data_IF_312247241225
#
_entry.id   IF_312247241225
#
_cell.length_a   1.000
_cell.length_b   1.000
_cell.length_c   1.000
_cell.angle_alpha   90.00
_cell.angle_beta   90.00
_cell.angle_gamma   90.00
#
_symmetry.space_group_name_H-M   'P 1'
#
loop_
_entity.id
_entity.type
_entity.pdbx_description
1 polymer ?
#
# COMPACT_ATOMS: atom_id res chain seq x y z
N UNK A 1 13.48 -59.83 -42.93
CA UNK A 1 12.77 -59.52 -42.23
C UNK A 1 13.40 -58.55 -41.15
N UNK A 2 13.41 -57.04 -41.53
CA UNK A 2 13.43 -56.22 -40.88
C UNK A 2 12.44 -55.44 -39.99
N UNK A 3 12.21 -55.30 -38.87
CA UNK A 3 11.69 -54.88 -37.91
C UNK A 3 12.05 -53.16 -37.33
N UNK A 4 10.64 -52.57 -38.21
CA UNK A 4 10.70 -51.22 -37.45
C UNK A 4 10.18 -50.82 -36.32
N UNK A 5 11.31 -50.29 -35.15
CA UNK A 5 10.86 -49.64 -33.84
C UNK A 5 10.32 -48.67 -34.08
N UNK A 6 9.34 -48.39 -33.52
CA UNK A 6 8.30 -47.46 -33.49
C UNK A 6 8.66 -46.90 -32.40
N UNK A 7 9.84 -45.26 -32.39
CA UNK A 7 9.98 -44.63 -31.28
C UNK A 7 8.68 -43.41 -31.06
N UNK A 8 7.79 -44.00 -29.85
CA UNK A 8 6.97 -43.21 -29.11
C UNK A 8 7.62 -42.20 -28.88
N UNK A 9 7.21 -40.68 -29.06
CA UNK A 9 7.88 -39.64 -28.03
C UNK A 9 6.87 -39.13 -27.38
N UNK A 10 6.73 -39.30 -25.62
CA UNK A 10 6.05 -38.86 -24.99
C UNK A 10 6.60 -37.15 -25.15
N UNK A 11 5.62 -36.56 -25.18
CA UNK A 11 5.32 -34.97 -25.16
C UNK A 11 4.46 -34.89 -23.89
N UNK A 12 6.21 -34.29 -23.15
CA UNK A 12 5.51 -33.45 -21.85
C UNK A 12 4.88 -32.44 -21.60
N UNK A 13 3.55 -32.35 -21.88
CA UNK A 13 3.30 -30.70 -21.77
C UNK A 13 3.56 -30.15 -20.38
N UNK A 14 4.81 -29.65 -20.28
CA UNK A 14 5.06 -28.42 -18.99
C UNK A 14 4.04 -27.71 -19.27
N UNK A 15 3.23 -27.98 -18.19
CA UNK A 15 1.58 -26.86 -17.45
C UNK A 15 2.47 -25.79 -16.65
N UNK A 16 2.82 -24.50 -17.17
CA UNK A 16 3.27 -23.55 -16.63
C UNK A 16 1.81 -23.00 -15.92
N UNK A 17 1.91 -23.41 -14.26
CA UNK A 17 1.11 -22.82 -13.79
C UNK A 17 1.45 -21.25 -13.37
N UNK A 18 0.29 -20.74 -12.90
CA UNK A 18 0.05 -19.17 -13.12
C UNK A 18 0.89 -18.62 -11.91
N UNK A 19 2.30 -18.16 -11.84
CA UNK A 19 2.69 -17.33 -10.76
C UNK A 19 2.03 -16.73 -10.09
N UNK A 20 0.96 -16.96 -8.63
CA UNK A 20 0.49 -16.57 -7.88
C UNK A 20 1.49 -15.40 -7.44
N UNK A 21 1.32 -13.67 -7.91
CA UNK A 21 2.01 -12.88 -7.32
C UNK A 21 1.43 -13.14 -5.71
N UNK A 22 2.23 -12.77 -5.02
CA UNK A 22 2.29 -13.18 -3.50
C UNK A 22 1.75 -11.81 -2.77
N UNK A 23 0.42 -11.60 -2.09
CA UNK A 23 -0.07 -10.65 -2.03
C UNK A 23 0.75 -10.45 -0.65
N UNK A 24 1.63 -8.81 -0.23
CA UNK A 24 2.60 -8.72 0.73
C UNK A 24 1.30 -7.53 1.58
N UNK A 25 1.34 -8.44 2.69
CA UNK A 25 0.54 -7.71 3.71
C UNK A 25 -0.98 -7.79 3.43
N UNK A 26 -1.86 -6.98 3.85
CA UNK A 26 -3.70 -8.01 3.44
C UNK A 26 -3.74 -8.29 2.18
N UNK A 27 -4.54 -8.83 1.83
CA UNK A 27 -4.76 -9.84 0.54
C UNK A 27 -5.46 -8.76 -0.28
N UNK A 28 -5.54 -8.63 -1.78
CA UNK A 28 -5.96 -7.93 -2.83
C UNK A 28 -7.79 -9.09 -2.99
N UNK A 29 -8.56 -7.89 -2.68
CA UNK A 29 -10.06 -8.32 -2.98
C UNK A 29 -10.41 -8.57 -1.59
N UNK A 30 -9.79 -8.52 -0.27
CA UNK A 30 -10.26 -7.77 1.15
C UNK A 30 -10.98 -6.57 1.46
N UNK A 31 -11.69 -6.61 2.46
CA UNK A 31 -12.15 -5.29 2.50
C UNK A 31 -11.01 -4.79 3.16
N UNK A 32 -10.42 -3.49 2.97
CA UNK A 32 -9.82 -2.57 3.92
C UNK A 32 -10.46 -2.51 5.50
N UNK A 33 -9.32 -2.82 6.88
CA UNK A 33 -10.33 -2.66 8.11
C UNK A 33 -9.89 -1.41 7.80
N UNK A 34 -11.12 -0.98 9.26
CA UNK A 34 -11.07 0.93 9.51
C UNK A 34 -9.88 -0.08 11.34
N UNK A 35 -10.11 1.34 11.73
CA UNK A 35 -9.20 1.32 12.89
C UNK A 35 -9.00 2.61 13.30
N UNK A 36 -8.65 3.19 14.83
CA UNK A 36 -8.04 4.13 15.11
C UNK A 36 -6.61 4.79 14.93
N UNK A 37 -6.35 5.92 14.28
CA UNK A 37 -5.54 6.86 13.98
C UNK A 37 -5.52 8.13 14.84
N UNK A 38 -4.53 8.92 14.84
CA UNK A 38 -4.65 10.24 15.44
C UNK A 38 -4.19 11.61 14.32
N UNK A 39 -5.23 12.02 14.42
CA UNK A 39 -4.46 13.72 13.51
C UNK A 39 -3.17 14.37 14.12
N UNK A 40 -2.47 14.73 13.43
CA UNK A 40 -1.09 15.24 14.25
C UNK A 40 -1.67 16.50 15.14
N UNK A 41 -2.68 16.75 15.35
CA UNK A 41 -2.90 17.66 16.59
C UNK A 41 -3.47 16.78 17.52
N UNK A 42 -3.68 15.62 17.81
CA UNK A 42 -3.78 14.57 18.90
C UNK A 42 -5.01 14.23 18.83
N UNK A 43 -6.31 14.41 18.36
CA UNK A 43 -7.89 13.77 17.82
C UNK A 43 -7.51 13.04 17.16
N UNK A 44 -8.29 11.60 17.99
CA UNK A 44 -8.79 10.08 17.41
C UNK A 44 -9.82 10.42 16.56
N UNK A 45 -9.28 10.01 15.36
CA UNK A 45 -10.51 9.84 14.11
C UNK A 45 -10.24 7.92 13.66
N UNK A 46 -11.27 7.37 13.18
CA UNK A 46 -11.42 6.29 12.49
C UNK A 46 -11.09 6.22 10.95
N UNK A 47 -10.22 4.84 10.69
CA UNK A 47 -9.91 4.81 9.21
C UNK A 47 -10.92 4.69 8.31
N UNK A 48 -12.10 3.67 9.18
CA UNK A 48 -13.61 3.64 8.31
C UNK A 48 -14.17 4.87 7.96
N UNK A 49 -13.61 6.07 8.18
CA UNK A 49 -14.62 7.39 7.80
C UNK A 49 -13.86 7.25 6.25
N UNK A 50 -12.72 7.30 5.75
CA UNK A 50 -12.67 7.47 4.43
C UNK A 50 -13.09 5.93 3.38
N UNK A 51 -13.53 4.96 4.31
CA UNK A 51 -13.42 4.22 3.32
C UNK A 51 -14.84 3.98 2.94
N UNK A 52 -15.03 3.42 1.45
CA UNK A 52 -16.11 3.19 1.23
C UNK A 52 -16.79 4.60 0.31
N UNK A 53 -16.50 5.56 0.24
CA UNK A 53 -16.89 6.85 -0.08
C UNK A 53 -15.80 7.52 -0.90
N UNK A 54 -14.85 6.74 -1.88
CA UNK A 54 -14.40 7.26 -3.22
C UNK A 54 -12.59 6.11 -3.09
N UNK A 55 -11.97 6.09 -4.24
CA UNK A 55 -10.73 5.36 -3.80
C UNK A 55 -9.94 5.99 -2.69
N UNK A 56 -8.97 5.06 -2.62
CA UNK A 56 -7.98 5.61 -1.12
C UNK A 56 -6.30 4.82 -1.23
N UNK A 57 -5.18 6.20 -1.26
CA UNK A 57 -4.08 4.99 -1.22
C UNK A 57 -3.76 5.50 0.77
N UNK A 58 -3.03 4.46 1.15
CA UNK A 58 -2.53 4.41 2.27
C UNK A 58 -1.29 4.28 2.12
N UNK A 59 0.15 5.16 2.46
CA UNK A 59 1.16 4.63 2.61
C UNK A 59 1.38 4.47 4.41
N UNK A 60 2.15 3.40 4.70
CA UNK A 60 2.73 3.08 6.15
C UNK A 60 3.80 3.29 5.95
N UNK A 61 4.33 4.76 6.95
CA UNK A 61 5.47 5.83 6.81
C UNK A 61 6.09 5.69 8.25
N UNK A 62 7.12 6.29 8.31
CA UNK A 62 8.23 6.70 9.21
C UNK A 62 8.92 7.96 8.75
N UNK A 63 9.18 8.53 9.59
CA UNK A 63 10.67 10.02 9.92
C UNK A 63 11.89 9.55 9.06
N UNK A 64 12.11 8.21 9.78
CA UNK A 64 13.54 6.94 9.43
C UNK A 64 13.89 6.14 7.90
N UNK A 65 12.42 6.41 7.18
CA UNK A 65 12.22 5.26 6.46
C UNK A 65 13.09 5.91 5.26
N UNK A 66 13.96 5.25 5.03
CA UNK A 66 14.64 5.29 3.69
C UNK A 66 14.16 4.85 2.21
N UNK A 67 12.96 3.69 2.41
CA UNK A 67 12.30 3.47 1.23
C UNK A 67 11.17 4.70 0.63
N UNK A 68 10.29 5.25 1.76
CA UNK A 68 9.73 6.17 2.11
C UNK A 68 10.09 7.44 1.55
N UNK A 69 11.12 7.59 1.40
CA UNK A 69 12.25 8.54 1.11
C UNK A 69 12.41 8.88 -0.26
N UNK A 70 12.43 7.60 -0.37
CA UNK A 70 12.46 6.77 -2.14
C UNK A 70 11.22 7.23 -2.94
N UNK A 71 10.39 6.93 -2.03
CA UNK A 71 8.90 6.88 -3.22
C UNK A 71 8.02 8.11 -3.18
N UNK A 72 8.58 9.21 -2.54
CA UNK A 72 8.58 10.45 -2.06
C UNK A 72 7.76 10.88 -2.93
N UNK A 73 8.54 11.70 -3.69
CA UNK A 73 8.91 12.35 -5.10
C UNK A 73 7.56 11.30 -6.31
N UNK A 74 7.57 10.38 -6.40
CA UNK A 74 6.46 9.40 -7.28
C UNK A 74 4.98 9.74 -6.43
N UNK A 75 5.17 9.51 -5.23
CA UNK A 75 3.89 10.05 -4.26
C UNK A 75 3.54 11.32 -4.29
N UNK A 76 3.98 12.51 -4.31
CA UNK A 76 4.06 13.61 -4.59
C UNK A 76 2.99 13.74 -5.57
N UNK A 77 4.03 13.79 -6.95
CA UNK A 77 3.49 13.53 -8.38
C UNK A 77 2.05 12.74 -8.55
N UNK A 78 1.81 11.97 -7.71
CA UNK A 78 0.43 11.19 -7.70
C UNK A 78 -0.64 12.26 -7.05
N UNK A 79 0.22 12.45 -5.80
CA UNK A 79 -1.04 13.29 -4.98
C UNK A 79 -1.80 14.61 -5.67
N UNK A 80 -0.52 15.58 -6.45
CA UNK A 80 -0.83 16.27 -7.26
C UNK A 80 -1.80 16.35 -8.57
N UNK A 81 -1.63 15.10 -9.28
CA UNK A 81 -2.38 14.84 -9.98
C UNK A 81 -3.87 14.12 -9.90
N UNK A 82 -3.70 12.95 -8.88
CA UNK A 82 -5.17 12.62 -8.65
C UNK A 82 -5.84 12.99 -6.94
N UNK A 83 -5.28 13.57 -6.55
CA UNK A 83 -6.32 14.49 -5.34
C UNK A 83 -7.41 14.57 -5.24
N UNK A 84 -8.23 15.18 -6.17
CA UNK A 84 -9.56 15.33 -6.56
C UNK A 84 -10.58 14.38 -7.08
N UNK A 85 -9.60 13.08 -7.21
CA UNK A 85 -10.77 11.86 -7.48
C UNK A 85 -10.06 10.79 -6.57
N UNK A 86 -8.85 10.90 -5.58
CA UNK A 86 -8.39 9.84 -4.76
C UNK A 86 -7.90 10.37 -3.44
N UNK A 87 -8.31 9.84 -2.38
CA UNK A 87 -8.14 10.09 -0.96
C UNK A 87 -6.76 9.77 -0.85
N UNK A 88 -5.37 10.49 -0.59
CA UNK A 88 -4.15 9.77 -0.04
C UNK A 88 -3.83 10.09 1.47
N UNK A 89 -3.68 8.78 2.37
CA UNK A 89 -3.30 8.99 3.63
C UNK A 89 -2.01 8.44 3.86
N UNK A 90 -1.34 9.39 4.59
CA UNK A 90 -0.16 8.36 5.07
C UNK A 90 -0.08 8.46 6.76
N UNK A 91 -0.04 6.86 7.17
CA UNK A 91 -0.20 6.38 8.47
C UNK A 91 1.30 6.59 8.72
N UNK A 92 1.48 7.76 9.59
CA UNK A 92 2.82 7.27 10.28
C UNK A 92 2.78 6.06 11.76
N UNK A 93 3.58 5.43 11.53
CA UNK A 93 3.38 4.41 12.30
C UNK A 93 4.48 4.90 13.58
N UNK A 94 3.96 4.15 14.77
CA UNK A 94 4.59 4.84 16.42
C UNK A 94 6.12 4.07 16.41
N UNK A 95 6.42 3.48 15.50
CA UNK A 95 8.02 2.45 15.73
C UNK A 95 9.26 3.39 15.97
N UNK A 96 9.84 3.74 16.59
CA UNK A 96 11.17 4.32 16.91
C UNK A 96 10.73 6.30 16.25
N UNK A 97 9.43 6.56 16.70
CA UNK A 97 9.01 7.91 16.45
C UNK A 97 7.82 8.58 17.21
N UNK A 98 7.89 9.50 17.28
CA UNK A 98 6.59 10.31 18.50
C UNK A 98 6.00 10.57 17.43
N UNK A 99 4.47 11.44 17.75
CA UNK A 99 3.48 12.30 17.29
C UNK A 99 4.72 13.46 17.22
N UNK A 100 4.99 13.79 17.99
CA UNK A 100 5.64 14.80 18.02
C UNK A 100 6.92 15.22 16.86
N UNK A 101 7.52 14.04 17.10
CA UNK A 101 8.68 13.80 15.60
C UNK A 101 7.98 13.79 14.61
N UNK A 102 7.11 13.33 14.46
CA UNK A 102 6.11 13.18 13.00
C UNK A 102 5.42 14.71 12.46
N UNK A 103 4.75 15.16 13.42
CA UNK A 103 4.43 16.89 13.35
C UNK A 103 5.72 18.07 13.05
N UNK A 104 6.71 17.49 13.55
CA UNK A 104 7.94 18.22 13.39
C UNK A 104 8.47 18.60 12.15
N UNK A 105 8.48 16.60 11.46
CA UNK A 105 9.00 16.85 10.18
C UNK A 105 7.69 17.02 8.82
N UNK A 106 6.24 16.56 9.42
CA UNK A 106 4.98 17.52 8.30
C UNK A 106 5.59 18.88 7.85
N UNK A 107 5.90 19.85 9.17
CA UNK A 107 6.13 21.01 9.22
C UNK A 107 6.61 21.27 8.25
N UNK A 108 8.14 20.76 7.89
CA UNK A 108 9.31 21.20 7.26
C UNK A 108 8.67 20.57 6.07
N UNK A 109 7.96 19.72 6.04
CA UNK A 109 8.34 18.62 4.67
C UNK A 109 7.40 19.48 3.78
N UNK A 110 6.12 19.39 4.60
CA UNK A 110 5.10 19.81 3.52
C UNK A 110 4.41 18.63 2.84
N UNK A 111 4.27 17.45 3.04
CA UNK A 111 3.72 16.22 2.52
C UNK A 111 2.36 16.42 2.25
N UNK A 112 1.96 16.64 0.64
CA UNK A 112 0.58 17.14 0.54
C UNK A 112 -0.44 15.07 0.99
N UNK A 113 -1.49 16.00 1.24
CA UNK A 113 -2.47 14.61 1.40
C UNK A 113 -2.48 14.71 2.82
N UNK A 114 -3.58 13.33 3.77
CA UNK A 114 -3.57 13.41 5.23
C UNK A 114 -2.17 12.80 5.59
N UNK A 115 -1.99 13.23 6.90
CA UNK A 115 -0.98 12.68 7.84
C UNK A 115 -1.35 12.32 8.81
N UNK A 116 -1.80 10.79 9.54
CA UNK A 116 -2.05 10.31 10.70
C UNK A 116 -1.27 9.46 10.89
N UNK A 117 -0.75 9.57 12.76
CA UNK A 117 -0.39 8.79 13.42
C UNK A 117 -1.35 7.47 14.18
N UNK A 118 -0.52 6.32 13.82
CA UNK A 118 -0.92 4.72 14.26
C UNK A 118 -0.22 4.81 15.49
N UNK A 119 -0.69 5.52 16.60
CA UNK A 119 -0.07 5.43 17.96
C UNK A 119 0.42 4.08 18.63
N UNK A 120 -0.82 3.06 18.65
CA UNK A 120 -0.34 1.56 19.28
C UNK A 120 -0.04 1.30 18.17
N UNK A 121 -0.43 0.69 16.87
CA UNK A 121 0.16 -0.13 15.36
C UNK A 121 -1.30 -0.87 15.22
N UNK A 122 -2.20 -0.68 15.87
CA UNK A 122 -3.72 -1.10 15.24
C UNK A 122 -3.98 -0.95 13.83
N UNK A 123 -3.75 -0.27 13.20
CA UNK A 123 -4.09 0.42 11.65
C UNK A 123 -3.25 -0.67 10.82
N UNK A 124 -1.91 -0.58 11.60
CA UNK A 124 -0.75 -1.29 10.66
C UNK A 124 -0.82 -2.78 10.88
N UNK A 125 -0.96 -3.44 12.16
CA UNK A 125 -1.58 -5.03 12.41
C UNK A 125 -2.93 -5.17 11.66
N UNK A 126 -3.91 -4.44 11.30
CA UNK A 126 -5.06 -4.82 10.48
C UNK A 126 -4.63 -5.09 9.30
N UNK A 127 -3.46 -4.34 8.71
CA UNK A 127 -3.22 -4.19 7.09
C UNK A 127 -2.07 -5.14 7.06
N UNK A 128 -1.36 -5.88 7.84
CA UNK A 128 -0.78 -6.87 8.04
C UNK A 128 0.39 -6.04 7.05
N UNK A 129 0.56 -4.91 7.60
CA UNK A 129 2.12 -4.42 6.67
C UNK A 129 3.16 -4.63 7.35
N UNK A 130 4.33 -5.43 6.39
CA UNK A 130 5.11 -5.81 7.04
C UNK A 130 6.68 -5.52 7.18
N UNK A 131 6.50 -3.68 6.37
CA UNK A 131 7.16 -2.50 6.80
C UNK A 131 6.84 -1.09 6.60
N UNK A 132 7.66 -0.73 6.63
CA UNK A 132 7.14 1.18 6.20
C UNK A 132 7.33 0.75 4.86
N UNK A 133 7.08 1.93 3.86
CA UNK A 133 6.76 1.96 2.61
C UNK A 133 6.09 0.94 1.78
N UNK A 134 4.87 0.60 2.57
CA UNK A 134 4.11 -0.09 2.25
C UNK A 134 3.00 0.66 1.93
N UNK A 135 2.67 0.15 0.69
CA UNK A 135 1.51 1.06 0.51
C UNK A 135 0.36 0.39 -0.53
N UNK A 136 -0.78 0.69 0.29
CA UNK A 136 -2.48 -0.26 0.23
C UNK A 136 -2.84 1.01 -1.25
N UNK A 137 -4.00 0.21 -1.89
CA UNK A 137 -5.08 0.93 -2.75
C UNK A 137 -6.06 0.34 -2.36
N UNK A 138 -7.02 1.23 -2.52
CA UNK A 138 -8.37 0.79 -1.97
C UNK A 138 -9.67 1.38 -3.40
N UNK A 139 -10.27 0.19 -3.70
CA UNK A 139 -11.44 1.34 -4.60
C UNK A 139 -12.51 1.69 -3.72
N UNK A 140 -13.66 2.38 -4.87
CA UNK A 140 -14.66 3.14 -4.50
C UNK A 140 -15.61 2.37 -3.20
N UNK A 141 -15.31 1.08 -3.05
CA UNK A 141 -16.47 0.36 -2.56
C UNK A 141 -15.44 0.26 -1.03
N UNK A 142 -14.09 0.18 -1.07
CA UNK A 142 -13.14 0.17 0.12
C UNK A 142 -12.56 -1.31 0.36
N UNK A 143 -12.42 -1.57 -1.14
CA UNK A 143 -11.72 -2.94 -1.34
C UNK A 143 -10.17 -3.25 -1.48
N UNK A 144 -9.56 -3.75 -1.07
CA UNK A 144 -7.68 -3.83 -1.22
C UNK A 144 -7.79 -4.26 -2.87
N UNK A 145 -7.00 -3.33 -3.72
CA UNK A 145 -7.07 -3.53 -5.11
C UNK A 145 -5.82 -3.40 -5.93
N UNK A 146 -4.34 -3.16 -4.36
CA UNK A 146 -3.15 -3.12 -4.88
C UNK A 146 -2.59 -3.38 -3.45
N UNK A 147 -0.87 -4.05 -3.14
CA UNK A 147 -0.47 -3.45 -2.11
C UNK A 147 0.78 -3.66 -2.69
N UNK A 148 2.02 -3.38 -1.85
CA UNK A 148 3.54 -3.14 -1.99
C UNK A 148 3.91 -2.63 -1.28
N UNK A 149 5.24 -3.05 -1.34
CA UNK A 149 6.89 -2.55 -0.40
C UNK A 149 7.23 -2.11 -1.25
N UNK A 150 8.05 -0.88 -0.51
CA UNK A 150 9.84 -1.10 -1.49
C UNK A 150 9.57 1.25 -2.06
N UNK A 151 10.78 1.12 -1.77
CA UNK A 151 10.85 2.55 -2.60
C UNK A 151 11.04 3.08 -4.20
N UNK A 152 10.97 1.81 -5.02
CA UNK A 152 10.35 1.89 -6.20
C UNK A 152 9.30 1.73 -6.93
N UNK A 153 8.22 1.67 -5.98
CA UNK A 153 6.92 0.94 -6.74
C UNK A 153 6.02 2.27 -7.34
N UNK A 154 5.61 1.54 -8.31
CA UNK A 154 5.18 2.40 -9.43
C UNK A 154 3.30 2.97 -9.29
N UNK A 155 3.95 4.29 -8.30
CA UNK A 155 2.90 5.13 -7.43
C UNK A 155 1.51 5.21 -8.43
N UNK A 156 1.99 5.78 -9.84
CA UNK A 156 1.23 6.23 -10.75
C UNK A 156 0.32 4.83 -11.24
N UNK A 157 0.68 3.79 -11.68
CA UNK A 157 -0.30 2.63 -12.20
C UNK A 157 -0.64 2.22 -10.81
N UNK A 158 -0.41 2.19 -9.83
CA UNK A 158 -1.49 1.33 -8.75
C UNK A 158 -2.21 2.49 -8.28
N UNK A 159 -2.18 3.70 -8.19
CA UNK A 159 -3.12 4.83 -8.34
C UNK A 159 -4.50 4.93 -9.42
N UNK A 160 -3.98 4.67 -10.77
CA UNK A 160 -5.02 4.21 -11.90
C UNK A 160 -5.88 2.87 -11.39
N UNK A 161 -5.37 2.20 -11.22
CA UNK A 161 -5.95 1.06 -10.67
C UNK A 161 -7.54 1.39 -9.95
N UNK A 162 -7.63 2.44 -9.27
CA UNK A 162 -8.49 2.70 -8.94
C UNK A 162 -9.45 3.92 -8.85
N UNK A 163 -8.97 4.32 -10.72
CA UNK A 163 -10.02 5.02 -10.85
C UNK A 163 -10.70 4.43 -12.53
#
# INVERSE_FOLDING_TARGET
MFGLLRRTMLAVAIVAAPALAQDVGIAVGEKGPGGPLETLDGKVINLSTYLGKGPVVLEFWATWCGNCKQMEPAMRAAMKKYSAQVKFITVAVSINQSLARVKAWQKVNALPGEMLYDRKGEVSGAYDAPATSYMVVLDKTGKVIYTGVGGTQNVEAAVKKAL
#
